data_IF_681623477730
#
_entry.id   IF_681623477730
#
_cell.length_a   1.000
_cell.length_b   1.000
_cell.length_c   1.000
_cell.angle_alpha   90.00
_cell.angle_beta   90.00
_cell.angle_gamma   90.00
#
_symmetry.space_group_name_H-M   'P 1'
#
loop_
_entity.id
_entity.type
_entity.pdbx_description
1 polymer ?
#
# COMPACT_ATOMS: atom_id res chain seq x y z
N UNK A 1 -5.02 -1.76 2.12
CA UNK A 1 -5.66 -0.79 0.69
C UNK A 1 -7.46 0.25 1.67
N UNK A 2 -7.28 1.02 1.18
CA UNK A 2 -8.44 1.24 1.45
C UNK A 2 -9.98 1.29 0.69
N UNK A 3 -9.66 1.00 -0.51
CA UNK A 3 -10.64 0.32 -1.50
C UNK A 3 -10.26 -1.40 -1.76
N UNK A 4 -11.19 -2.01 -2.48
CA UNK A 4 -10.88 -3.15 -3.36
C UNK A 4 -9.73 -3.53 -4.21
N UNK A 5 -8.92 -3.96 -3.70
CA UNK A 5 -7.57 -4.13 -4.35
C UNK A 5 -6.98 -5.24 -3.68
N UNK A 6 -6.12 -5.81 -4.23
CA UNK A 6 -5.02 -7.25 -3.57
C UNK A 6 -3.58 -6.54 -4.31
N UNK A 7 -2.82 -6.09 -3.76
CA UNK A 7 -1.22 -5.17 -3.83
C UNK A 7 -0.81 -6.62 -3.90
N UNK A 8 0.30 -6.87 -5.03
CA UNK A 8 1.32 -7.87 -5.11
C UNK A 8 2.13 -7.59 -5.13
N UNK A 9 3.29 -8.40 -5.36
CA UNK A 9 4.59 -8.19 -5.49
C UNK A 9 5.21 -7.43 -6.62
N UNK A 10 5.64 -6.33 -6.98
CA UNK A 10 6.20 -5.51 -7.99
C UNK A 10 5.09 -4.65 -8.26
N UNK A 11 3.92 -4.79 -7.91
CA UNK A 11 3.22 -3.29 -8.02
C UNK A 11 3.98 -1.79 -7.95
N UNK A 12 3.93 -0.86 -8.94
CA UNK A 12 4.46 0.65 -8.27
C UNK A 12 3.38 1.32 -6.98
N UNK A 13 4.20 1.76 -6.04
CA UNK A 13 3.78 2.57 -4.88
C UNK A 13 3.92 4.01 -5.79
N UNK A 14 2.92 5.24 -5.73
CA UNK A 14 2.52 5.95 -6.83
C UNK A 14 2.08 7.10 -5.85
N UNK A 15 2.50 8.42 -6.11
CA UNK A 15 1.74 9.58 -4.93
C UNK A 15 0.47 10.45 -5.09
N UNK A 16 -0.35 11.27 -4.79
CA UNK A 16 -1.05 11.74 -4.89
C UNK A 16 -1.50 12.31 -6.79
N UNK A 17 -0.21 12.62 -6.94
CA UNK A 17 0.28 12.73 -8.47
C UNK A 17 0.55 12.19 -9.47
N UNK A 18 0.60 11.42 -8.86
CA UNK A 18 0.74 9.66 -9.84
C UNK A 18 2.26 9.39 -10.18
N UNK A 19 3.00 10.03 -9.55
CA UNK A 19 4.47 9.86 -9.63
C UNK A 19 4.71 8.68 -8.73
N UNK A 20 5.79 7.38 -9.16
CA UNK A 20 6.39 6.48 -8.84
C UNK A 20 6.87 7.29 -7.33
N UNK A 21 7.34 6.71 -6.31
CA UNK A 21 7.62 6.86 -4.77
C UNK A 21 7.93 5.31 -4.45
N UNK A 22 7.69 4.47 -4.82
CA UNK A 22 8.19 3.12 -4.58
C UNK A 22 8.16 2.08 -5.16
N UNK A 23 8.23 1.01 -4.25
CA UNK A 23 7.60 -0.53 -5.19
C UNK A 23 6.66 -1.68 -4.04
N UNK A 24 5.43 -2.41 -4.20
CA UNK A 24 5.58 -3.26 -3.33
C UNK A 24 6.64 -4.82 -3.37
N UNK A 25 7.17 -4.94 -2.50
CA UNK A 25 7.64 -6.38 -2.08
C UNK A 25 6.82 -7.03 -1.70
N UNK A 26 5.53 -7.46 -0.90
CA UNK A 26 4.51 -8.47 -0.70
C UNK A 26 3.43 -7.67 -0.40
N UNK A 27 2.59 -8.33 -1.03
CA UNK A 27 1.16 -7.89 -0.67
C UNK A 27 0.57 -9.24 -0.54
N UNK A 28 -0.59 -9.19 -0.03
CA UNK A 28 -1.85 -10.22 -0.17
C UNK A 28 -3.23 -9.87 0.73
N UNK A 29 -4.29 -10.15 0.79
CA UNK A 29 -5.75 -9.97 1.29
C UNK A 29 -5.43 -10.81 2.45
N UNK A 30 -5.52 -9.72 3.59
CA UNK A 30 -5.71 -10.09 4.88
C UNK A 30 -6.91 -10.60 5.25
N UNK A 31 -7.28 -11.88 5.23
CA UNK A 31 -8.84 -12.36 5.79
C UNK A 31 -9.13 -11.70 7.32
N UNK A 32 -8.71 -11.45 8.08
CA UNK A 32 -9.00 -10.99 9.16
C UNK A 32 -9.36 -9.08 9.25
N UNK A 33 -8.85 -8.99 8.26
CA UNK A 33 -9.24 -7.22 8.31
C UNK A 33 -10.16 -7.02 7.11
N UNK A 34 -10.17 -8.24 6.32
CA UNK A 34 -10.83 -7.72 4.50
C UNK A 34 -10.41 -6.72 3.62
N UNK A 35 -9.13 -6.82 3.42
CA UNK A 35 -8.19 -5.63 3.50
C UNK A 35 -7.40 -6.15 2.64
N UNK A 36 -6.81 -5.53 1.79
CA UNK A 36 -5.63 -5.86 0.70
C UNK A 36 -4.16 -5.28 1.63
N UNK A 37 -3.62 -6.02 2.21
CA UNK A 37 -2.04 -5.81 2.77
C UNK A 37 -0.80 -5.89 2.15
N UNK A 38 0.03 -5.40 2.72
CA UNK A 38 1.40 -5.52 2.04
C UNK A 38 2.37 -4.86 2.28
N UNK A 39 3.83 -4.84 2.39
CA UNK A 39 5.36 -4.09 2.62
C UNK A 39 5.84 -4.28 0.91
N UNK A 40 6.03 -2.48 1.32
CA UNK A 40 6.96 -1.95 0.23
C UNK A 40 8.12 -1.23 0.89
N UNK A 41 8.74 -0.45 -0.41
CA UNK A 41 10.03 0.49 -0.05
C UNK A 41 9.16 1.60 -0.50
N UNK A 42 9.67 2.86 0.47
CA UNK A 42 8.67 4.25 -0.03
C UNK A 42 9.92 5.04 0.76
N UNK A 43 10.36 6.15 -0.06
CA UNK A 43 10.97 7.69 0.95
C UNK A 43 10.78 7.49 1.71
N UNK A 44 11.54 8.00 2.97
CA UNK A 44 10.89 8.24 4.34
C UNK A 44 10.07 9.11 4.62
N UNK A 45 10.01 10.50 4.02
CA UNK A 45 8.92 11.05 3.47
C UNK A 45 7.23 10.57 3.55
N UNK A 46 7.65 10.01 2.86
CA UNK A 46 6.05 8.90 2.99
C UNK A 46 5.83 7.76 3.28
N UNK A 47 6.88 7.55 4.28
CA UNK A 47 7.00 6.39 5.74
C UNK A 47 5.97 5.97 6.81
N UNK A 48 5.90 7.89 7.17
CA UNK A 48 5.22 8.11 8.30
C UNK A 48 3.66 7.62 8.25
N UNK A 49 3.38 6.87 9.90
CA UNK A 49 1.86 6.50 9.82
C UNK A 49 1.04 7.61 9.37
N UNK A 50 -0.07 7.09 8.99
CA UNK A 50 -1.31 7.95 8.02
C UNK A 50 -0.91 8.74 7.11
N UNK A 51 0.44 8.53 5.94
CA UNK A 51 0.39 8.89 5.04
C UNK A 51 -0.40 8.01 3.95
N UNK A 52 -1.22 9.23 2.71
CA UNK A 52 -1.76 8.97 1.95
C UNK A 52 -0.67 8.24 0.80
N UNK A 53 -0.62 7.13 0.49
CA UNK A 53 -0.37 6.73 -0.99
C UNK A 53 -0.75 5.50 -2.11
N UNK A 54 -0.58 5.78 -2.81
CA UNK A 54 -1.23 4.78 -3.95
C UNK A 54 -1.11 3.75 -4.37
N UNK A 55 -1.22 2.65 -4.26
CA UNK A 55 -0.90 1.50 -5.25
C UNK A 55 -1.55 1.15 -6.66
N UNK A 56 -0.29 1.14 -7.68
CA UNK A 56 -1.11 1.37 -9.03
C UNK A 56 -0.98 -0.17 -9.40
N UNK A 57 -2.42 -0.29 -9.44
CA UNK A 57 -2.87 -1.91 -9.77
C UNK A 57 -3.45 -1.75 -11.29
N UNK A 58 -2.81 -2.44 -12.26
CA UNK A 58 -2.75 -2.28 -13.23
C UNK A 58 -2.42 -0.75 -14.37
N UNK A 59 -3.90 -0.56 -13.89
CA UNK A 59 -4.60 1.01 -14.55
C UNK A 59 -4.90 1.89 -13.53
N UNK A 60 -5.69 1.39 -12.35
CA UNK A 60 -6.22 1.83 -11.41
C UNK A 60 -4.91 2.07 -10.34
N UNK A 61 -4.57 3.83 -9.61
CA UNK A 61 -3.91 4.19 -8.41
C UNK A 61 -5.51 3.48 -7.53
N UNK A 62 -4.83 2.87 -6.47
CA UNK A 62 -5.73 2.31 -5.46
C UNK A 62 -5.03 2.97 -4.30
N UNK A 63 -6.06 4.04 -3.61
CA UNK A 63 -5.76 4.79 -2.45
C UNK A 63 -5.49 3.41 -1.36
N UNK A 64 -3.89 4.04 -0.62
CA UNK A 64 -3.51 3.12 0.48
C UNK A 64 -2.86 3.94 1.89
N UNK A 65 -3.64 3.33 3.17
CA UNK A 65 -2.51 4.14 4.00
C UNK A 65 -1.53 3.69 4.80
N UNK A 66 -0.40 4.59 5.01
CA UNK A 66 0.94 3.83 5.72
C UNK A 66 0.48 3.30 6.82
N UNK A 67 0.11 2.33 7.43
CA UNK A 67 0.21 1.84 8.91
C UNK A 67 1.07 1.33 9.97
N UNK A 68 1.38 1.53 10.89
CA UNK A 68 2.49 1.14 11.96
C UNK A 68 2.19 -0.63 12.11
N UNK A 69 3.24 -1.16 11.55
CA UNK A 69 3.13 -2.50 12.42
C UNK A 69 3.17 -2.80 13.55
N UNK A 70 2.14 -3.72 14.12
CA UNK A 70 2.13 -5.23 13.29
C UNK A 70 0.32 -4.88 12.47
N UNK A 71 -0.10 -5.01 12.06
CA UNK A 71 -1.27 -4.84 11.08
C UNK A 71 -2.38 -5.22 11.93
N UNK A 72 -2.03 -6.19 12.79
CA UNK A 72 -3.23 -7.24 13.87
C UNK A 72 -2.37 -6.94 15.13
N UNK A 73 -3.23 -6.22 16.26
CA UNK A 73 -2.95 -6.60 17.60
C UNK A 73 -4.29 -7.62 17.92
N UNK A 74 -3.78 -8.61 18.17
CA UNK A 74 -4.69 -9.89 19.10
C UNK A 74 -5.10 -9.33 20.16
#
# INVERSE_FOLDING_TARGET
>A
LDERGIPRHDYDIVDGQGKTIGRVTSGTMSPSLGKGIGLGYVPSVFAEEGSKINIQIRKNAIPATVVKLPFYKG
#
